data_IF_801644156812
#
_entry.id   IF_801644156812
#
_cell.length_a   1.000
_cell.length_b   1.000
_cell.length_c   1.000
_cell.angle_alpha   90.00
_cell.angle_beta   90.00
_cell.angle_gamma   90.00
#
_symmetry.space_group_name_H-M   'P 1'
#
loop_
_entity.id
_entity.type
_entity.pdbx_description
1 polymer ?
#
# COMPACT_ATOMS: atom_id res chain seq x y z
N UNK A 1 4.43 4.45 14.30
CA UNK A 1 5.34 5.49 13.49
C UNK A 1 6.45 4.35 13.16
N UNK A 2 6.53 3.43 13.94
CA UNK A 2 7.92 2.88 14.45
C UNK A 2 8.19 1.67 14.09
N UNK A 3 7.03 1.10 13.10
CA UNK A 3 7.10 0.72 12.10
C UNK A 3 7.18 0.51 10.30
N UNK A 4 7.74 1.72 10.08
CA UNK A 4 7.54 2.18 9.00
C UNK A 4 8.61 1.83 7.99
N UNK A 5 8.03 1.70 6.75
CA UNK A 5 9.72 1.46 5.93
C UNK A 5 9.97 3.03 4.89
N UNK A 6 11.10 2.92 4.67
CA UNK A 6 11.36 4.14 3.18
C UNK A 6 10.97 3.50 2.15
N UNK A 7 10.39 4.59 1.51
CA UNK A 7 9.74 4.92 0.57
C UNK A 7 10.63 6.13 -1.02
N UNK A 8 10.47 6.24 -1.72
CA UNK A 8 11.13 7.16 -2.58
C UNK A 8 11.86 8.29 -2.20
N UNK A 9 10.75 9.09 -1.65
CA UNK A 9 10.86 10.42 -0.72
C UNK A 9 11.26 9.84 0.59
N UNK A 10 12.46 9.76 0.89
CA UNK A 10 13.26 9.31 2.33
C UNK A 10 14.46 10.41 2.08
N UNK A 11 15.00 10.33 3.55
CA UNK A 11 16.50 10.53 3.84
C UNK A 11 17.01 9.98 4.70
N UNK A 12 18.72 10.11 4.62
CA UNK A 12 18.65 9.30 5.76
C UNK A 12 20.15 9.93 5.86
N UNK A 13 21.02 9.52 7.22
CA UNK A 13 22.26 10.13 7.11
C UNK A 13 23.48 9.55 6.10
N UNK A 14 24.41 9.91 5.38
CA UNK A 14 25.45 9.75 4.78
C UNK A 14 26.34 8.99 5.80
N UNK A 15 26.63 9.00 6.85
CA UNK A 15 27.01 7.66 7.46
C UNK A 15 25.93 6.43 7.66
N UNK A 16 24.91 6.04 7.85
CA UNK A 16 24.68 5.08 7.68
C UNK A 16 24.20 4.11 6.32
N UNK A 17 24.12 5.33 5.37
CA UNK A 17 24.34 4.78 3.88
C UNK A 17 25.98 3.94 3.81
N UNK A 18 27.04 4.80 4.07
CA UNK A 18 28.44 3.95 3.97
C UNK A 18 28.13 2.65 4.75
N UNK A 19 27.89 2.94 6.23
CA UNK A 19 27.70 1.85 7.16
C UNK A 19 27.61 0.17 6.30
N UNK A 20 26.03 0.74 5.80
CA UNK A 20 25.37 -0.52 5.23
C UNK A 20 26.11 -0.68 3.67
N UNK A 21 27.02 0.01 3.01
CA UNK A 21 27.52 -0.22 1.38
C UNK A 21 26.58 0.20 0.42
N UNK A 22 25.81 1.10 0.55
CA UNK A 22 24.73 1.78 -0.55
C UNK A 22 23.65 1.01 -0.31
N UNK A 23 22.51 1.74 -1.13
CA UNK A 23 21.63 0.73 -2.08
C UNK A 23 21.79 -0.42 -2.85
N UNK A 24 21.10 -1.64 -2.67
CA UNK A 24 21.67 -2.66 -3.64
C UNK A 24 20.69 -1.96 -4.93
N UNK A 25 21.96 -2.79 -5.86
CA UNK A 25 21.13 -2.60 -7.43
C UNK A 25 20.82 -3.71 -8.15
N UNK A 26 20.51 -4.84 -7.87
CA UNK A 26 20.01 -5.91 -7.99
C UNK A 26 18.62 -5.91 -7.48
N UNK A 27 17.97 -5.07 -7.10
CA UNK A 27 16.76 -5.47 -6.43
C UNK A 27 15.37 -4.25 -6.71
N UNK A 28 14.24 -4.48 -7.43
CA UNK A 28 13.16 -3.61 -7.55
C UNK A 28 12.76 -2.93 -6.53
N UNK A 29 13.12 -3.05 -5.50
CA UNK A 29 12.59 -2.34 -4.28
C UNK A 29 13.88 -1.90 -3.28
N UNK A 30 14.78 -1.40 -3.76
CA UNK A 30 15.93 -0.56 -3.40
C UNK A 30 15.40 0.37 -1.95
N UNK A 31 14.21 1.05 -2.35
CA UNK A 31 14.00 1.63 -1.35
C UNK A 31 13.76 1.71 0.15
N UNK A 32 12.54 0.16 0.07
CA UNK A 32 12.41 -0.01 1.45
C UNK A 32 13.32 -0.73 1.94
N UNK A 33 14.45 -1.48 0.81
CA UNK A 33 15.40 -2.40 1.49
C UNK A 33 16.59 -1.78 2.14
N UNK A 34 16.82 -0.47 1.77
CA UNK A 34 17.59 -0.37 2.45
C UNK A 34 17.58 0.13 3.56
N UNK A 35 16.00 0.91 4.47
CA UNK A 35 15.82 0.07 5.66
C UNK A 35 15.82 -0.88 6.18
N UNK A 36 15.95 -1.87 5.71
CA UNK A 36 15.96 -3.29 5.78
C UNK A 36 17.82 -3.05 6.35
N UNK A 37 18.38 -3.06 5.88
CA UNK A 37 20.09 -3.13 5.74
C UNK A 37 20.15 -2.17 6.86
N UNK A 38 20.01 -1.15 6.97
CA UNK A 38 19.73 -0.32 8.43
C UNK A 38 19.61 -0.86 9.27
N UNK A 39 18.56 -1.38 9.73
CA UNK A 39 18.14 -2.18 11.02
C UNK A 39 18.69 -3.37 11.24
N UNK A 40 19.21 -4.03 10.15
CA UNK A 40 20.43 -5.43 9.81
C UNK A 40 21.80 -4.72 11.02
N UNK A 41 22.15 -3.62 10.11
CA UNK A 41 22.93 -3.26 10.71
C UNK A 41 23.59 -3.07 12.15
N UNK A 42 22.71 -2.25 12.68
CA UNK A 42 21.98 -1.37 13.76
C UNK A 42 21.47 -2.17 14.68
N UNK A 43 21.59 -3.79 14.83
CA UNK A 43 20.99 -4.52 16.13
C UNK A 43 19.27 -4.61 16.08
N UNK A 44 18.50 -3.84 14.79
CA UNK A 44 17.62 -3.66 15.17
C UNK A 44 17.31 -2.23 16.32
N UNK A 45 17.90 -1.48 15.84
CA UNK A 45 17.71 0.15 16.34
C UNK A 45 18.12 1.24 15.48
N UNK A 46 17.20 0.61 14.38
CA UNK A 46 16.96 2.03 13.14
C UNK A 46 16.00 2.39 13.08
N UNK A 47 15.49 3.32 13.09
CA UNK A 47 13.84 4.01 12.67
C UNK A 47 13.58 4.84 11.62
N UNK A 48 12.33 4.83 11.21
CA UNK A 48 11.81 5.99 10.37
C UNK A 48 11.25 6.88 10.69
N UNK A 49 11.52 8.06 11.04
CA UNK A 49 10.57 9.04 11.31
C UNK A 49 9.98 9.98 10.98
N UNK A 50 9.34 10.43 10.48
CA UNK A 50 7.85 10.98 9.63
C UNK A 50 8.31 12.65 9.47
N UNK A 51 8.57 13.08 8.26
CA UNK A 51 8.34 14.33 8.46
C UNK A 51 7.62 15.22 8.32
N UNK A 52 5.77 14.82 7.92
CA UNK A 52 4.92 15.33 7.65
C UNK A 52 5.19 16.63 6.96
N UNK A 53 5.71 16.54 5.89
CA UNK A 53 5.84 17.14 4.95
C UNK A 53 5.07 17.20 3.47
N UNK A 54 4.50 17.66 2.80
CA UNK A 54 3.82 17.49 2.02
C UNK A 54 4.71 16.92 0.77
N UNK A 55 4.66 15.87 -0.15
CA UNK A 55 5.38 15.60 -1.32
C UNK A 55 4.38 15.34 -2.68
N UNK A 56 4.67 16.43 -3.59
CA UNK A 56 4.00 16.12 -4.70
C UNK A 56 4.69 15.12 -5.64
N UNK A 57 3.90 14.48 -6.16
CA UNK A 57 4.38 13.45 -7.20
C UNK A 57 3.49 13.29 -8.17
N UNK A 58 3.74 12.82 -9.16
CA UNK A 58 2.67 12.42 -10.75
C UNK A 58 2.54 11.47 -10.86
N UNK A 59 1.46 10.86 -11.15
CA UNK A 59 1.15 10.02 -11.97
C UNK A 59 1.96 9.25 -12.92
N UNK A 60 1.23 7.83 -12.93
CA UNK A 60 2.09 7.07 -14.12
C UNK A 60 1.19 7.27 -15.19
N UNK A 61 1.62 8.75 -15.57
CA UNK A 61 0.19 8.93 -16.77
C UNK A 61 0.89 8.23 -18.23
N UNK A 62 0.20 7.98 -19.42
CA UNK A 62 0.58 7.69 -20.79
C UNK A 62 -0.03 8.76 -21.47
N UNK A 63 0.40 8.85 -22.60
CA UNK A 63 -0.68 9.56 -23.93
C UNK A 63 -1.37 9.13 -24.26
N UNK A 64 -2.40 8.62 -23.77
CA UNK A 64 -3.96 8.37 -23.74
C UNK A 64 -4.19 7.22 -22.30
N UNK A 65 -5.36 7.18 -22.56
CA UNK A 65 -5.94 6.29 -21.57
C UNK A 65 -5.57 4.67 -21.48
N UNK A 66 -5.51 4.13 -22.56
CA UNK A 66 -4.49 2.54 -22.96
C UNK A 66 -3.48 2.34 -22.40
N UNK A 67 -2.30 3.76 -22.74
CA UNK A 67 -0.87 3.59 -21.70
C UNK A 67 -0.64 4.17 -20.57
N UNK A 68 -2.13 4.92 -20.16
CA UNK A 68 -2.17 4.89 -18.60
C UNK A 68 -2.13 3.98 -17.65
N UNK A 69 -2.76 3.02 -18.39
CA UNK A 69 -3.45 1.72 -17.55
C UNK A 69 -2.52 0.85 -17.56
N UNK A 70 -2.12 1.01 -18.99
CA UNK A 70 -0.37 -0.12 -19.03
C UNK A 70 0.58 0.30 -18.10
N UNK A 71 0.81 1.47 -17.88
CA UNK A 71 2.01 2.17 -17.04
C UNK A 71 1.64 2.34 -15.83
N UNK A 72 0.18 2.03 -15.41
CA UNK A 72 -0.29 1.63 -14.22
C UNK A 72 -0.35 0.21 -13.95
N UNK A 73 -0.34 -0.75 -14.71
CA UNK A 73 0.11 -2.30 -14.62
C UNK A 73 1.35 -2.57 -14.15
N UNK A 74 2.08 -1.65 -15.01
CA UNK A 74 4.21 -2.27 -15.09
C UNK A 74 3.67 -2.05 -13.19
N UNK A 75 3.45 -0.67 -13.26
CA UNK A 75 4.18 -0.02 -12.18
C UNK A 75 3.73 -0.87 -10.61
N UNK A 76 3.07 -1.23 -10.48
CA UNK A 76 1.63 -2.37 -9.52
C UNK A 76 2.47 -3.81 -9.68
N UNK A 77 2.71 -4.30 -10.80
CA UNK A 77 3.59 -5.17 -11.23
C UNK A 77 5.09 -4.84 -10.49
N UNK A 78 6.07 -3.68 -10.34
CA UNK A 78 6.61 -3.27 -10.04
C UNK A 78 7.06 -3.08 -8.45
N UNK A 79 5.52 -3.16 -7.92
CA UNK A 79 5.36 -2.66 -6.64
C UNK A 79 5.16 -4.11 -5.15
N UNK A 80 4.94 -5.19 -6.48
CA UNK A 80 4.18 -6.77 -6.05
C UNK A 80 6.18 -7.30 -5.97
N UNK A 81 7.28 -6.88 -6.43
CA UNK A 81 7.89 -7.24 -5.72
C UNK A 81 9.23 -6.96 -4.84
N UNK A 82 8.58 -5.99 -4.19
CA UNK A 82 8.78 -5.58 -2.75
C UNK A 82 8.32 -7.19 -1.83
N UNK A 83 7.70 -7.96 -2.23
CA UNK A 83 7.72 -9.10 -1.59
C UNK A 83 9.11 -9.88 -1.28
N UNK A 84 9.66 -9.83 -2.10
CA UNK A 84 11.66 -9.85 -1.97
C UNK A 84 11.71 -9.89 -0.94
N UNK A 85 11.49 -8.41 0.07
CA UNK A 85 11.94 -7.90 1.38
C UNK A 85 11.35 -9.29 2.20
N UNK A 86 10.63 -9.96 2.19
CA UNK A 86 10.19 -10.95 3.08
C UNK A 86 10.81 -11.90 3.28
N UNK A 87 11.26 -12.98 2.20
CA UNK A 87 12.68 -13.70 2.21
C UNK A 87 13.83 -13.49 2.77
N UNK A 88 14.41 -12.07 2.74
CA UNK A 88 15.16 -11.08 2.87
C UNK A 88 15.35 -11.51 4.03
N UNK A 89 14.58 -10.47 4.94
CA UNK A 89 14.24 -10.71 6.13
C UNK A 89 14.24 -12.12 6.74
N UNK A 90 13.68 -13.24 6.74
CA UNK A 90 13.86 -14.56 7.42
C UNK A 90 15.32 -14.98 6.85
N UNK A 91 15.67 -14.61 6.07
CA UNK A 91 17.16 -15.50 6.19
C UNK A 91 17.99 -14.99 7.09
N UNK A 92 18.25 -13.07 7.01
CA UNK A 92 18.86 -12.45 7.75
C UNK A 92 18.31 -12.45 9.30
N UNK A 93 17.09 -12.28 9.45
CA UNK A 93 17.02 -12.48 11.26
C UNK A 93 17.54 -13.65 11.77
N UNK A 94 17.32 -14.72 11.26
CA UNK A 94 17.45 -16.13 11.34
C UNK A 94 19.25 -16.11 11.84
N UNK A 95 20.09 -15.11 11.46
CA UNK A 95 21.46 -15.16 11.55
C UNK A 95 22.05 -13.92 12.99
N UNK A 96 20.83 -12.85 12.59
CA UNK A 96 21.32 -11.76 13.95
C UNK A 96 20.37 -12.05 14.80
N UNK A 97 21.52 -12.70 16.25
CA UNK A 97 21.04 -12.56 17.52
C UNK A 97 20.93 -11.34 17.94
N UNK A 98 21.43 -10.11 17.88
CA UNK A 98 20.90 -9.17 18.74
C UNK A 98 20.25 -8.58 18.53
N UNK A 99 19.18 -8.82 17.34
CA UNK A 99 17.85 -8.31 17.20
C UNK A 99 16.77 -8.97 18.24
N UNK A 100 15.70 -8.24 19.07
CA UNK A 100 14.99 -9.04 19.86
C UNK A 100 13.70 -9.69 18.78
N UNK A 101 13.61 -10.52 19.58
CA UNK A 101 12.56 -12.04 18.75
C UNK A 101 11.56 -11.35 18.43
N UNK A 102 10.93 -10.19 19.45
CA UNK A 102 9.62 -9.63 18.89
C UNK A 102 9.55 -8.96 17.85
N UNK A 103 10.82 -8.00 17.89
CA UNK A 103 11.07 -6.88 16.69
C UNK A 103 10.90 -7.95 15.40
N UNK A 104 11.81 -9.02 15.22
CA UNK A 104 11.25 -9.60 14.27
C UNK A 104 10.42 -10.04 13.68
N UNK A 105 9.47 -10.68 14.77
CA UNK A 105 8.07 -11.17 14.60
C UNK A 105 7.14 -10.30 13.70
N UNK A 106 7.08 -8.89 14.62
CA UNK A 106 6.65 -7.84 14.55
C UNK A 106 7.01 -7.20 12.97
N UNK A 107 8.64 -7.47 12.39
CA UNK A 107 8.50 -6.41 11.33
C UNK A 107 8.08 -7.75 10.35
N UNK A 108 8.71 -9.07 10.37
CA UNK A 108 7.79 -10.00 9.43
C UNK A 108 6.27 -10.24 9.51
N UNK A 109 5.94 -10.20 10.16
CA UNK A 109 3.98 -10.14 10.35
C UNK A 109 3.53 -8.91 9.85
N UNK A 110 4.31 -7.72 9.80
CA UNK A 110 3.95 -6.55 8.66
C UNK A 110 4.07 -6.53 7.71
N UNK A 111 4.78 -7.04 6.94
CA UNK A 111 5.56 -7.20 5.82
C UNK A 111 4.55 -8.43 5.08
N UNK A 112 4.65 -9.55 6.16
CA UNK A 112 3.48 -10.96 5.03
C UNK A 112 2.39 -10.62 5.26
N UNK A 113 1.53 -9.54 6.22
CA UNK A 113 0.09 -9.29 6.09
C UNK A 113 -0.13 -8.33 5.32
N UNK A 114 0.89 -7.36 5.07
CA UNK A 114 0.28 -6.41 4.17
C UNK A 114 0.73 -6.63 2.49
N UNK A 115 1.87 -7.41 2.50
CA UNK A 115 1.62 -8.47 0.88
C UNK A 115 0.25 -9.17 0.67
N UNK A 116 0.27 -10.20 1.88
CA UNK A 116 -0.74 -11.23 2.03
C UNK A 116 -2.36 -10.35 1.35
N UNK A 117 -2.51 -9.71 2.08
CA UNK A 117 -3.80 -8.17 2.15
C UNK A 117 -3.88 -8.06 0.69
N UNK A 118 -2.80 -7.19 0.50
CA UNK A 118 -2.98 -6.92 -1.02
C UNK A 118 -3.30 -7.54 -2.01
N UNK A 119 -2.67 -8.47 -1.98
CA UNK A 119 -3.40 -9.38 -3.12
C UNK A 119 -4.26 -10.09 -2.69
N UNK A 120 -4.68 -10.41 -1.97
CA UNK A 120 -6.32 -11.67 -1.16
C UNK A 120 -7.11 -11.26 -1.51
N UNK A 121 -7.31 -9.91 -0.44
CA UNK A 121 -8.34 -9.03 -0.19
C UNK A 121 -9.65 -8.95 -1.18
N UNK A 122 -8.94 -8.64 -2.39
CA UNK A 122 -9.72 -8.39 -4.10
C UNK A 122 -10.26 -9.60 -4.57
N UNK A 123 -9.29 -10.65 -4.49
CA UNK A 123 -9.86 -12.08 -4.77
C UNK A 123 -11.19 -12.29 -3.63
N UNK A 124 -10.41 -12.18 -2.33
CA UNK A 124 -11.32 -13.05 -1.58
C UNK A 124 -12.66 -12.06 -1.51
N UNK A 125 -12.83 -10.57 -2.24
CA UNK A 125 -14.18 -9.92 -2.31
C UNK A 125 -15.04 -10.41 -3.39
N UNK A 126 -14.53 -10.65 -4.27
CA UNK A 126 -14.61 -11.01 -5.83
C UNK A 126 -15.22 -12.31 -5.64
N UNK A 127 -14.29 -13.68 -4.69
CA UNK A 127 -14.76 -15.03 -4.54
C UNK A 127 -15.76 -14.89 -3.94
N UNK A 128 -15.24 -14.76 -2.62
CA UNK A 128 -16.06 -15.39 -1.20
C UNK A 128 -16.83 -14.21 -1.11
N UNK A 129 -17.28 -13.30 -1.36
CA UNK A 129 -18.21 -12.29 -1.13
C UNK A 129 -19.49 -12.52 -1.89
N UNK A 130 -19.77 -13.35 -3.06
CA UNK A 130 -21.11 -13.82 -3.73
C UNK A 130 -20.91 -15.23 -3.75
N UNK A 131 -19.93 -15.84 -4.24
CA UNK A 131 -19.75 -17.12 -4.64
C UNK A 131 -20.63 -17.91 -3.70
N UNK A 132 -20.29 -18.13 -2.59
CA UNK A 132 -21.08 -19.02 -1.52
C UNK A 132 -22.40 -19.12 -1.27
N UNK A 133 -22.65 -17.56 -1.60
CA UNK A 133 -24.79 -17.51 -1.76
C UNK A 133 -24.87 -18.38 -2.84
N UNK A 134 -24.09 -18.56 -4.07
CA UNK A 134 -24.76 -19.56 -5.21
C UNK A 134 -24.99 -20.70 -5.25
N UNK A 135 -23.51 -21.38 -4.39
CA UNK A 135 -23.43 -22.28 -4.08
C UNK A 135 -24.33 -23.09 -2.56
N UNK A 136 -24.82 -22.43 -2.24
CA UNK A 136 -25.63 -22.98 -0.72
C UNK A 136 -26.12 -23.78 -0.86
N UNK A 137 -26.63 -25.04 -0.51
CA UNK A 137 -27.57 -26.01 -0.28
C UNK A 137 -28.53 -25.03 0.41
N UNK A 138 -29.70 -25.81 0.06
CA UNK A 138 -31.18 -25.60 0.31
C UNK A 138 -31.25 -25.03 2.12
N UNK A 139 -30.55 -26.05 2.97
CA UNK A 139 -30.20 -25.91 4.46
C UNK A 139 -29.99 -25.10 4.84
N UNK A 140 -28.61 -24.23 4.01
CA UNK A 140 -28.07 -22.87 4.70
C UNK A 140 -28.81 -21.65 3.89
N UNK A 141 -29.56 -22.08 2.55
CA UNK A 141 -30.06 -20.88 2.34
C UNK A 141 -31.61 -20.30 3.42
N UNK A 142 -31.68 -21.49 4.18
CA UNK A 142 -33.09 -20.94 4.91
C UNK A 142 -32.21 -20.53 6.41
N UNK A 143 -31.01 -20.41 6.72
CA UNK A 143 -30.41 -19.45 7.45
C UNK A 143 -30.32 -18.03 7.22
N UNK A 144 -30.53 -17.41 8.83
CA UNK A 144 -30.43 -15.90 9.12
C UNK A 144 -29.24 -15.67 8.47
N UNK A 145 -28.15 -16.60 8.86
CA UNK A 145 -27.31 -15.60 8.24
C UNK A 145 -26.85 -15.64 6.73
N UNK A 146 -27.37 -16.47 6.05
CA UNK A 146 -27.18 -16.71 4.43
C UNK A 146 -28.24 -15.46 4.18
N UNK A 147 -29.71 -14.85 4.57
CA UNK A 147 -30.79 -14.12 4.44
C UNK A 147 -30.06 -13.03 4.58
N UNK A 148 -29.04 -12.56 5.81
CA UNK A 148 -28.74 -11.24 6.03
C UNK A 148 -27.33 -10.61 5.47
N UNK A 149 -26.58 -11.89 5.02
CA UNK A 149 -25.21 -11.77 4.62
C UNK A 149 -25.30 -10.78 3.22
N UNK A 150 -26.31 -10.93 2.14
CA UNK A 150 -26.27 -9.87 0.88
C UNK A 150 -26.63 -8.45 1.47
N UNK A 151 -27.33 -8.34 2.61
CA UNK A 151 -27.62 -6.90 3.16
C UNK A 151 -26.24 -6.51 3.96
N UNK A 152 -25.75 -7.39 4.94
CA UNK A 152 -24.62 -7.02 5.35
C UNK A 152 -23.17 -6.54 4.61
N UNK A 153 -22.91 -7.53 3.76
CA UNK A 153 -21.96 -6.91 2.82
C UNK A 153 -22.11 -5.47 2.00
N UNK A 154 -23.84 -5.53 1.47
CA UNK A 154 -24.19 -4.15 1.04
C UNK A 154 -23.76 -2.65 1.49
N UNK A 155 -23.94 -3.09 2.99
CA UNK A 155 -23.96 -1.99 4.14
C UNK A 155 -22.64 -1.67 3.90
N UNK A 156 -21.48 -2.83 4.51
CA UNK A 156 -20.11 -2.68 4.57
C UNK A 156 -19.46 -2.02 3.31
N UNK A 157 -20.02 -2.20 2.13
CA UNK A 157 -19.50 -1.78 0.61
C UNK A 157 -19.78 -0.12 0.83
N UNK A 158 -21.17 0.27 1.44
CA UNK A 158 -21.74 1.12 1.09
C UNK A 158 -20.85 2.13 2.44
N UNK A 159 -20.37 1.88 3.28
CA UNK A 159 -19.51 2.76 4.19
C UNK A 159 -17.95 2.72 3.49
N UNK A 160 -18.25 1.66 3.43
CA UNK A 160 -16.34 2.07 2.24
C UNK A 160 -16.15 3.12 1.43
N UNK A 161 -17.47 3.14 0.62
CA UNK A 161 -17.63 4.08 -0.21
C UNK A 161 -17.83 5.33 0.39
N UNK A 162 -18.36 5.27 1.41
CA UNK A 162 -18.61 6.79 2.29
C UNK A 162 -17.29 7.26 2.62
N UNK A 163 -16.30 6.14 3.52
CA UNK A 163 -14.79 6.57 3.79
C UNK A 163 -14.44 6.77 2.36
N UNK A 164 -14.32 6.33 1.25
CA UNK A 164 -13.49 6.55 0.45
C UNK A 164 -13.96 8.16 -0.22
N UNK A 165 -14.91 8.62 -0.04
CA UNK A 165 -15.82 9.96 -0.16
C UNK A 165 -14.92 10.75 0.66
N UNK A 166 -14.87 10.66 1.80
CA UNK A 166 -14.21 11.44 3.19
C UNK A 166 -12.74 11.42 2.57
N UNK A 167 -12.27 10.47 2.18
CA UNK A 167 -10.76 10.85 1.82
C UNK A 167 -10.49 11.50 0.71
N UNK A 168 -11.29 11.46 -0.18
CA UNK A 168 -11.25 12.63 -1.20
C UNK A 168 -11.57 13.64 -0.75
N UNK A 169 -12.07 13.95 -0.34
CA UNK A 169 -12.08 15.63 0.64
C UNK A 169 -11.01 15.90 1.49
N UNK A 170 -10.35 14.59 1.92
CA UNK A 170 -9.49 15.57 2.92
C UNK A 170 -7.82 15.15 2.02
N UNK A 171 -7.87 15.02 1.15
CA UNK A 171 -6.84 15.03 0.21
C UNK A 171 -6.73 16.18 -0.45
N UNK A 172 -7.77 16.93 -0.75
CA UNK A 172 -7.95 17.97 -1.36
C UNK A 172 -7.57 18.96 -0.10
N UNK A 173 -7.65 18.92 1.00
CA UNK A 173 -7.07 19.87 1.92
C UNK A 173 -5.92 20.00 1.89
N UNK A 174 -5.01 18.89 1.25
CA UNK A 174 -3.69 18.66 1.35
C UNK A 174 -3.13 18.76 0.12
N UNK A 175 -3.67 19.71 -1.18
CA UNK A 175 -3.51 19.50 -2.39
C UNK A 175 -2.11 20.87 -2.12
N UNK A 176 -1.58 21.12 -2.77
CA UNK A 176 -0.55 22.51 -2.58
C UNK A 176 -1.42 24.03 -4.04
N UNK A 177 -0.96 24.86 -3.41
CA UNK A 177 -2.03 25.82 -4.09
C UNK A 177 -1.93 25.96 -5.41
N UNK A 178 -2.83 26.31 -6.22
CA UNK A 178 -3.03 26.20 -7.24
C UNK A 178 -2.21 27.41 -8.23
N UNK A 179 -1.26 27.13 -8.94
CA UNK A 179 -0.38 27.30 -9.57
C UNK A 179 -1.00 27.98 -10.53
N UNK A 180 -0.91 29.39 -10.99
CA UNK A 180 -1.38 30.89 -11.95
C UNK A 180 -1.95 29.75 -13.43
N UNK A 181 -0.84 29.59 -13.62
CA UNK A 181 -1.19 28.63 -14.98
C UNK A 181 -2.40 28.06 -15.12
N UNK A 182 -3.08 27.07 -14.28
CA UNK A 182 -3.65 26.55 -14.45
C UNK A 182 -5.37 27.21 -14.18
N UNK A 183 -5.99 27.13 -15.02
CA UNK A 183 -7.61 27.96 -14.81
C UNK A 183 -8.64 27.12 -13.78
N UNK A 184 -9.59 28.05 -12.91
CA UNK A 184 -10.05 27.30 -11.72
C UNK A 184 -10.79 26.48 -12.02
N UNK A 185 -11.55 26.54 -13.20
CA UNK A 185 -12.11 24.78 -13.75
C UNK A 185 -11.49 23.84 -13.78
N UNK A 186 -10.29 23.92 -14.04
CA UNK A 186 -9.57 22.61 -13.83
C UNK A 186 -9.34 21.64 -12.43
N UNK A 187 -9.41 22.36 -11.41
CA UNK A 187 -9.64 22.19 -10.25
C UNK A 187 -11.10 21.06 -9.91
N UNK A 188 -11.80 21.61 -10.44
CA UNK A 188 -13.26 20.99 -10.30
C UNK A 188 -13.08 19.52 -11.63
N UNK A 189 -12.20 20.16 -12.48
CA UNK A 189 -12.28 19.13 -13.32
C UNK A 189 -11.71 17.69 -12.74
N UNK A 190 -10.12 18.25 -12.08
CA UNK A 190 -9.53 17.12 -11.69
C UNK A 190 -10.50 16.37 -10.16
N UNK A 191 -11.16 17.10 -9.72
CA UNK A 191 -12.07 16.34 -8.46
C UNK A 191 -13.23 15.60 -8.91
N UNK A 192 -13.81 15.83 -10.17
CA UNK A 192 -14.87 15.11 -10.76
C UNK A 192 -14.03 13.59 -11.39
N UNK A 193 -13.05 13.85 -11.59
CA UNK A 193 -11.91 12.69 -12.01
C UNK A 193 -11.48 11.81 -11.37
N UNK A 194 -11.17 12.45 -10.60
CA UNK A 194 -10.80 11.79 -8.75
C UNK A 194 -12.24 10.87 -8.39
N UNK A 195 -13.58 11.39 -8.26
CA UNK A 195 -14.29 10.83 -7.53
C UNK A 195 -14.80 9.79 -9.09
N UNK A 196 -14.91 9.90 -9.76
CA UNK A 196 -14.86 9.07 -11.16
C UNK A 196 -14.18 8.03 -11.14
N UNK A 197 -13.09 7.79 -11.16
CA UNK A 197 -11.69 7.45 -10.94
C UNK A 197 -12.00 6.19 -9.42
N UNK A 198 -12.65 6.79 -8.55
CA UNK A 198 -13.04 5.91 -7.32
C UNK A 198 -14.49 4.99 -7.56
N UNK A 199 -15.16 5.26 -9.03
CA UNK A 199 -16.56 4.60 -9.08
C UNK A 199 -16.09 3.74 -10.20
N UNK A 200 -15.02 3.44 -10.40
CA UNK A 200 -14.22 2.13 -11.83
C UNK A 200 -13.24 1.01 -11.05
#
# INVERSE_FOLDING_TARGET
PERLFTFSSHSMSFKALVDVGFWQKNIVSEDSRIFLQCFLRYGGDYRVVPMYIPVSMDTAKGDDFWDSLKNLYRQQRRWAWGVENLPFMIWHFRRHRLIPWTKKIVYLWNVAEGMYSWVIVPLMIFFLGRLPLYFAPEYIRSSAFYQNAPFTLETLMNMAMAGLFVSALLSLLVLPPRPRTVPKHAYIFMILQWVMAGLY
#
